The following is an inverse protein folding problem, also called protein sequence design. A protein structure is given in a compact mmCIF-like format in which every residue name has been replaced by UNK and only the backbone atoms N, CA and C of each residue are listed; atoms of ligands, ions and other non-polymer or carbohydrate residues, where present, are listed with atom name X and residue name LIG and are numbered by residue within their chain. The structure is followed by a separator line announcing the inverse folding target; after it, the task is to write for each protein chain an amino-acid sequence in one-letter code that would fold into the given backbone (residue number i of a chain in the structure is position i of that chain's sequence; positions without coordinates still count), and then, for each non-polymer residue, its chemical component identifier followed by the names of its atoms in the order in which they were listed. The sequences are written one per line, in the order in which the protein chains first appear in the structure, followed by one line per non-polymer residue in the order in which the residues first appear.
data_IF_388284605971
#
_entry.id   IF_388284605971
#
_cell.length_a   1.000
_cell.length_b   1.000
_cell.length_c   1.000
_cell.angle_alpha   90.00
_cell.angle_beta   90.00
_cell.angle_gamma   90.00
#
_symmetry.space_group_name_H-M   'P 1'
#
loop_
_entity.id
_entity.type
_entity.pdbx_description
1 polymer ?
#
# COMPACT_ATOMS: atom_id res chain seq x y z
N UNK A 1 6.26 9.33 -1.31
CA UNK A 1 4.87 8.60 -0.54
C UNK A 1 5.19 9.23 1.22
N UNK A 2 5.92 8.79 1.30
CA UNK A 2 6.61 8.81 2.90
C UNK A 2 6.88 10.57 3.15
N UNK A 3 7.86 10.84 2.25
CA UNK A 3 7.92 12.47 2.73
C UNK A 3 6.80 13.26 2.98
N UNK A 4 5.94 12.97 1.17
CA UNK A 4 4.56 13.88 1.75
C UNK A 4 4.33 13.97 2.82
N UNK A 5 4.23 12.51 3.05
CA UNK A 5 2.72 12.40 4.63
C UNK A 5 3.52 12.64 5.90
N UNK A 6 4.70 12.92 5.85
CA UNK A 6 5.45 12.78 7.04
C UNK A 6 5.46 14.94 6.96
N UNK A 7 5.47 15.50 6.44
CA UNK A 7 6.46 16.54 6.11
C UNK A 7 4.46 17.63 5.85
N UNK A 8 3.63 16.99 5.13
CA UNK A 8 2.45 17.52 5.45
C UNK A 8 1.02 16.44 5.57
N UNK A 9 0.54 16.27 4.55
CA UNK A 9 -1.13 15.21 5.32
C UNK A 9 -1.21 14.05 5.03
N UNK A 10 -1.88 13.11 5.51
CA UNK A 10 -2.01 11.95 5.24
C UNK A 10 -2.77 11.94 3.61
N UNK A 11 -3.64 13.02 3.31
CA UNK A 11 -4.10 13.15 1.90
C UNK A 11 -2.96 13.75 0.84
N UNK A 12 -2.47 14.38 1.30
CA UNK A 12 -1.11 14.87 0.18
C UNK A 12 -0.18 13.02 0.26
N UNK A 13 0.10 12.32 1.22
CA UNK A 13 0.44 10.87 0.63
C UNK A 13 -0.34 10.04 -0.05
N UNK A 14 -1.65 9.96 0.04
CA UNK A 14 -2.24 9.03 -0.91
C UNK A 14 -2.68 9.90 -2.70
N UNK A 15 -2.36 11.69 -2.62
CA UNK A 15 -2.26 12.10 -4.33
C UNK A 15 -0.81 11.37 -4.54
N UNK A 16 0.24 11.51 -4.14
CA UNK A 16 1.09 11.06 -4.61
C UNK A 16 1.44 9.29 -5.10
N UNK A 17 0.24 8.53 -3.78
CA UNK A 17 0.25 6.96 -4.14
C UNK A 17 -0.56 6.76 -5.48
N UNK A 18 -1.63 7.52 -5.82
CA UNK A 18 -2.43 7.67 -6.86
C UNK A 18 -2.12 8.18 -7.72
N UNK A 19 -0.87 9.02 -8.42
CA UNK A 19 0.09 9.04 -9.02
C UNK A 19 0.91 8.18 -9.64
N UNK A 20 1.77 7.46 -8.42
CA UNK A 20 2.24 6.47 -8.68
C UNK A 20 1.53 5.32 -9.43
N UNK A 21 0.63 5.24 -9.16
CA UNK A 21 -0.40 3.81 -9.79
C UNK A 21 -1.16 4.10 -10.86
N UNK A 22 -1.01 5.32 -11.48
CA UNK A 22 -1.47 5.54 -12.78
C UNK A 22 -0.13 5.67 -13.60
N UNK A 23 0.62 5.84 -13.09
CA UNK A 23 2.39 5.68 -13.96
C UNK A 23 2.49 4.72 -14.60
N UNK A 24 2.72 4.13 -16.08
CA UNK A 24 3.17 3.24 -16.58
C UNK A 24 4.50 2.56 -16.43
N UNK A 25 5.55 3.63 -15.92
CA UNK A 25 6.66 3.34 -15.36
C UNK A 25 6.58 2.59 -13.89
N UNK A 26 5.76 2.94 -12.84
CA UNK A 26 5.68 1.90 -12.12
C UNK A 26 5.25 0.67 -12.36
N UNK A 27 6.17 -0.15 -12.23
CA UNK A 27 6.32 -1.50 -12.62
C UNK A 27 5.78 -2.52 -11.40
N UNK A 28 6.80 -1.89 -10.28
CA UNK A 28 6.74 -2.56 -8.64
C UNK A 28 5.63 -2.44 -7.87
N UNK A 29 5.40 -3.58 -7.05
CA UNK A 29 4.19 -4.05 -6.42
C UNK A 29 4.73 -3.11 -5.06
N UNK A 30 5.80 -3.12 -4.91
CA UNK A 30 6.57 -2.31 -3.62
C UNK A 30 5.78 -0.79 -3.25
N UNK A 31 4.79 -0.29 -4.35
CA UNK A 31 4.31 1.07 -4.50
C UNK A 31 2.82 0.62 -3.34
N UNK A 32 2.32 -0.36 -3.57
CA UNK A 32 1.02 -0.89 -3.24
C UNK A 32 1.09 -0.79 -1.45
N UNK A 33 2.55 -2.05 -0.99
CA UNK A 33 2.60 -2.80 0.49
C UNK A 33 2.95 -1.41 0.89
N UNK A 34 4.07 -0.30 0.72
CA UNK A 34 4.61 0.88 1.32
C UNK A 34 2.68 1.62 1.46
N UNK A 35 2.27 1.73 0.60
CA UNK A 35 0.63 2.38 1.05
C UNK A 35 -0.02 1.88 2.22
N UNK A 36 -0.12 0.64 2.03
CA UNK A 36 -1.20 -0.45 3.11
C UNK A 36 -0.41 -0.10 4.10
N UNK A 37 0.52 -0.51 4.07
CA UNK A 37 1.36 -0.05 5.63
C UNK A 37 1.40 0.81 6.08
N UNK A 38 1.33 2.03 5.55
CA UNK A 38 1.93 3.27 6.06
C UNK A 38 -0.15 3.66 6.53
N UNK A 39 -1.15 3.61 6.50
CA UNK A 39 -2.53 3.51 6.34
C UNK A 39 -2.85 2.88 7.41
N UNK A 40 -2.26 1.27 7.65
CA UNK A 40 -2.15 0.61 8.98
C UNK A 40 -1.67 1.00 10.19
N UNK A 41 -0.51 1.21 10.16
CA UNK A 41 0.54 1.74 11.17
C UNK A 41 0.27 3.26 11.41
N UNK A 42 -0.27 3.92 10.33
CA UNK A 42 -0.11 5.47 10.10
C UNK A 42 -1.31 5.86 10.63
N UNK A 43 -2.56 5.72 10.55
CA UNK A 43 -3.84 5.94 10.67
C UNK A 43 -4.81 4.84 11.23
N UNK A 44 -4.00 3.73 11.32
CA UNK A 44 -4.96 2.86 11.74
C UNK A 44 -6.49 2.06 11.38
N UNK A 45 -6.47 2.63 10.23
CA UNK A 45 -7.67 2.27 9.01
C UNK A 45 -6.91 0.86 8.55
N UNK A 46 -7.27 -0.06 8.91
CA UNK A 46 -7.51 -1.75 8.56
C UNK A 46 -7.94 -1.58 7.26
N UNK A 47 -9.40 -1.36 7.10
CA UNK A 47 -10.19 -1.31 6.22
C UNK A 47 -9.64 -0.64 4.79
N UNK A 48 -9.17 0.09 4.68
CA UNK A 48 -8.09 1.46 3.76
C UNK A 48 -6.63 0.53 3.32
N UNK A 49 -6.22 -0.13 4.43
CA UNK A 49 -5.31 -1.06 4.02
C UNK A 49 -5.68 -2.05 3.38
N UNK A 50 -6.25 -2.96 3.65
CA UNK A 50 -7.21 -4.30 2.91
C UNK A 50 -7.38 -3.95 1.25
N UNK A 51 -8.28 -2.51 1.58
CA UNK A 51 -8.67 -2.32 0.13
C UNK A 51 -7.54 -2.19 -1.07
N UNK A 52 -6.19 -1.39 -0.35
CA UNK A 52 -5.20 -1.21 -1.12
C UNK A 52 -4.37 -2.64 -1.40
N UNK A 53 -4.51 -3.17 -0.23
CA UNK A 53 -3.67 -4.66 -0.70
C UNK A 53 -4.81 -5.49 -1.63
N UNK A 54 -5.93 -5.49 -1.38
CA UNK A 54 -6.33 -6.25 -2.62
C UNK A 54 -6.81 -5.41 -3.76
N UNK A 55 -6.49 -4.04 -4.50
CA UNK A 55 -6.42 -3.62 -5.53
C UNK A 55 -5.14 -3.62 -5.81
N UNK A 56 -3.71 -4.06 -5.43
CA UNK A 56 -2.30 -4.29 -5.72
C UNK A 56 -2.46 -6.09 -6.24
N UNK A 57 -3.26 -6.79 -5.30
CA UNK A 57 -3.71 -8.20 -5.84
C UNK A 57 -3.93 -8.54 -7.07
N UNK A 58 -4.63 -7.60 -8.04
CA UNK A 58 -5.84 -7.77 -8.78
C UNK A 58 -4.52 -7.36 -9.87
N UNK A 59 -3.56 -6.42 -9.61
CA UNK A 59 -2.55 -6.40 -10.53
C UNK A 59 -1.00 -7.18 -10.58
N UNK A 60 -0.84 -7.80 -9.35
CA UNK A 60 0.53 -8.27 -8.70
C UNK A 60 0.11 -9.43 -8.26
N UNK A 61 -0.96 -10.19 -8.17
CA UNK A 61 -0.99 -11.25 -8.34
C UNK A 61 -0.48 -12.78 -8.40
N UNK A 62 0.75 -12.65 -9.60
CA UNK A 62 1.74 -13.57 -10.41
C UNK A 62 3.09 -13.11 -9.07
N UNK A 63 2.82 -12.05 -8.47
CA UNK A 63 4.30 -12.01 -7.95
C UNK A 63 4.52 -12.09 -6.63
N UNK A 64 5.02 -13.08 -6.15
CA UNK A 64 5.56 -13.99 -4.87
C UNK A 64 5.66 -12.86 -3.77
N UNK A 65 6.69 -12.03 -3.77
CA UNK A 65 7.11 -11.37 -2.91
C UNK A 65 5.90 -10.68 -2.45
N UNK A 66 4.91 -10.11 -3.12
CA UNK A 66 3.44 -9.54 -2.72
C UNK A 66 2.91 -10.13 -2.53
N UNK A 67 2.77 -11.49 -2.43
CA UNK A 67 2.07 -12.19 -1.62
C UNK A 67 2.62 -12.42 -0.15
N UNK A 68 3.80 -12.80 -0.06
CA UNK A 68 4.35 -12.51 1.09
C UNK A 68 3.96 -11.74 1.89
N UNK A 69 4.26 -9.95 1.16
CA UNK A 69 3.88 -9.00 2.07
C UNK A 69 2.92 -9.36 2.30
N UNK A 70 1.76 -9.36 1.95
CA UNK A 70 0.36 -9.32 2.38
C UNK A 70 -0.09 -10.45 3.24
N UNK A 71 0.57 -11.70 3.52
CA UNK A 71 -0.19 -12.52 4.16
C UNK A 71 0.90 -12.00 5.50
N UNK A 72 2.20 -11.33 5.22
CA UNK A 72 2.98 -10.79 6.98
C UNK A 72 2.21 -9.75 7.06
N UNK A 73 1.40 -9.13 6.54
CA UNK A 73 0.65 -7.73 6.58
C UNK A 73 -0.73 -9.10 7.59
N UNK A 74 -1.28 -9.79 7.09
CA UNK A 74 -2.51 -10.54 7.97
C UNK A 74 -1.53 -11.04 9.41
N UNK A 75 -0.69 -12.06 9.09
CA UNK A 75 -0.36 -12.12 10.60
C UNK A 75 -0.13 -11.15 11.57
N UNK A 76 0.54 -9.71 11.58
CA UNK A 76 0.07 -8.70 12.50
C UNK A 76 -0.96 -8.67 12.51
N UNK A 77 -1.89 -8.55 12.11
CA UNK A 77 -3.31 -8.55 12.65
C UNK A 77 -4.36 -9.30 13.24
N UNK A 78 -3.34 -10.38 13.27
CA UNK A 78 -3.99 -12.16 14.06
C UNK A 78 -5.04 -12.34 13.21
N UNK A 79 -5.44 -12.30 11.85
CA UNK A 79 -6.31 -12.99 11.07
C UNK A 79 -5.16 -13.96 10.03
#
# INVERSE_FOLDING_TARGET
MKYKRRSETTAAGRKVFKRARDDKRTTGHQSYVAAALMEYFGTKKKDIADNIFRLGLKKHSTKVDYALSYLDYMLHLNE
#
